data_IF_074063807081
#
_entry.id   IF_074063807081
#
_cell.length_a   1.000
_cell.length_b   1.000
_cell.length_c   1.000
_cell.angle_alpha   90.00
_cell.angle_beta   90.00
_cell.angle_gamma   90.00
#
_symmetry.space_group_name_H-M   'P 1'
#
loop_
_entity.id
_entity.type
_entity.pdbx_description
1 polymer ?
#
# COMPACT_ATOMS: atom_id res chain seq x y z
N UNK A 1 12.08 5.67 11.09
CA UNK A 1 10.61 6.58 10.97
C UNK A 1 10.55 7.95 10.65
N UNK A 2 10.56 8.45 11.97
CA UNK A 2 10.26 10.52 11.63
C UNK A 2 11.58 10.48 11.13
N UNK A 3 12.48 10.40 10.96
CA UNK A 3 13.47 11.65 9.49
C UNK A 3 12.82 10.91 8.32
N UNK A 4 13.33 9.68 7.98
CA UNK A 4 12.30 9.64 6.62
C UNK A 4 10.90 9.54 6.23
N UNK A 5 9.99 9.91 6.89
CA UNK A 5 9.00 10.69 6.70
C UNK A 5 9.25 12.45 6.23
N UNK A 6 9.85 13.17 7.30
CA UNK A 6 10.27 14.05 6.91
C UNK A 6 11.11 14.63 5.70
N UNK A 7 11.65 13.56 5.75
CA UNK A 7 12.63 13.35 3.99
C UNK A 7 11.44 13.31 3.15
N UNK A 8 10.62 12.88 2.79
CA UNK A 8 9.46 12.42 2.05
C UNK A 8 8.20 14.06 2.26
N UNK A 9 8.59 14.93 3.37
CA UNK A 9 7.81 16.16 3.06
C UNK A 9 6.60 16.08 4.23
N UNK A 10 7.01 15.45 5.18
CA UNK A 10 5.18 15.24 5.94
C UNK A 10 6.02 15.68 7.32
N UNK A 11 5.16 17.04 8.39
CA UNK A 11 5.85 16.87 9.46
C UNK A 11 5.65 15.66 10.42
N UNK A 12 6.46 15.58 11.09
CA UNK A 12 6.22 14.83 11.82
C UNK A 12 6.89 14.69 13.36
N UNK A 13 6.10 14.02 14.41
CA UNK A 13 6.83 14.60 15.58
C UNK A 13 6.70 12.92 16.11
N UNK A 14 7.41 12.93 17.44
CA UNK A 14 7.48 11.82 18.55
C UNK A 14 7.30 12.17 19.15
N UNK A 15 5.93 11.50 20.03
CA UNK A 15 5.21 11.83 21.37
C UNK A 15 5.79 10.74 22.31
N UNK A 16 6.40 10.89 23.58
CA UNK A 16 6.10 9.43 24.50
C UNK A 16 5.13 9.71 25.08
N UNK A 17 5.02 8.04 25.61
CA UNK A 17 3.65 7.68 26.15
C UNK A 17 3.05 8.10 27.49
N UNK A 18 4.29 8.45 27.50
CA UNK A 18 4.00 8.36 29.58
C UNK A 18 3.58 10.50 29.31
N UNK A 19 4.60 11.22 28.85
CA UNK A 19 3.74 12.75 28.48
C UNK A 19 2.20 12.75 28.38
N UNK A 20 1.84 11.83 27.38
CA UNK A 20 0.35 11.82 27.18
C UNK A 20 -0.68 11.09 28.58
N UNK A 21 -0.01 10.52 28.89
CA UNK A 21 -0.98 9.65 30.58
C UNK A 21 -0.65 11.01 31.32
N UNK A 22 0.81 11.96 31.20
CA UNK A 22 0.62 12.59 32.48
C UNK A 22 -0.81 13.95 32.38
N UNK A 23 -0.36 14.57 31.14
CA UNK A 23 -0.61 15.76 30.53
C UNK A 23 -2.92 14.89 30.59
N UNK A 24 -3.41 14.33 30.08
CA UNK A 24 -4.83 13.93 29.66
C UNK A 24 -5.23 12.82 30.60
N UNK A 25 -4.57 12.23 31.47
CA UNK A 25 -4.90 10.87 32.54
C UNK A 25 -3.85 10.87 33.74
N UNK A 26 -3.99 11.81 34.82
CA UNK A 26 -2.85 12.39 35.29
C UNK A 26 -1.67 10.83 35.83
N UNK A 27 -1.37 10.78 34.79
CA UNK A 27 0.04 10.14 34.72
C UNK A 27 -0.68 8.13 34.38
N UNK A 28 -1.83 7.86 34.13
CA UNK A 28 -2.42 6.42 34.62
C UNK A 28 -2.79 6.20 33.07
N UNK A 29 -1.85 5.05 32.50
CA UNK A 29 -2.15 4.55 31.24
C UNK A 29 -3.47 4.17 31.02
N UNK A 30 -3.92 5.14 29.75
CA UNK A 30 -5.17 4.59 29.50
C UNK A 30 -5.41 4.83 27.54
N UNK A 31 -6.29 4.20 27.09
CA UNK A 31 -6.69 3.84 25.87
C UNK A 31 -7.55 5.38 25.41
N UNK A 32 -8.30 5.70 26.06
CA UNK A 32 -8.74 7.78 26.44
C UNK A 32 -8.18 8.33 26.28
N UNK A 33 -6.83 8.60 27.17
CA UNK A 33 -5.43 9.17 27.58
C UNK A 33 -4.93 9.26 25.63
N UNK A 34 -4.74 8.12 25.14
CA UNK A 34 -4.22 8.63 24.24
C UNK A 34 -5.61 9.03 22.84
N UNK A 35 -6.47 8.75 22.47
CA UNK A 35 -7.47 9.21 22.15
C UNK A 35 -7.55 10.65 22.14
N UNK A 36 -7.37 11.29 23.56
CA UNK A 36 -7.94 12.91 23.83
C UNK A 36 -7.09 13.54 23.56
N UNK A 37 -5.80 12.98 23.29
CA UNK A 37 -4.91 13.76 23.02
C UNK A 37 -4.32 13.63 21.93
N UNK A 38 -4.63 12.67 20.64
CA UNK A 38 -5.14 12.56 19.41
C UNK A 38 -6.01 14.05 18.98
N UNK A 39 -7.21 13.60 19.78
CA UNK A 39 -7.97 14.87 19.27
C UNK A 39 -7.82 16.11 19.57
N UNK A 40 -7.44 16.31 20.66
CA UNK A 40 -6.62 17.13 20.66
C UNK A 40 -5.44 17.91 19.56
N UNK A 41 -4.93 17.47 19.17
CA UNK A 41 -4.02 17.54 18.49
C UNK A 41 -4.56 17.64 17.23
N UNK A 42 -5.50 17.31 16.55
CA UNK A 42 -6.84 17.27 15.37
C UNK A 42 -7.06 18.75 15.46
N UNK A 43 -7.57 18.96 16.63
CA UNK A 43 -8.33 20.37 16.95
C UNK A 43 -7.64 21.66 16.90
N UNK A 44 -6.54 21.33 17.83
CA UNK A 44 -5.74 22.76 18.25
C UNK A 44 -4.09 23.08 17.32
N UNK A 45 -3.75 21.83 16.55
CA UNK A 45 -2.63 21.98 16.52
C UNK A 45 -2.20 22.80 15.19
N UNK A 46 -1.21 23.54 14.76
CA UNK A 46 -1.45 24.36 13.72
C UNK A 46 -1.73 23.99 12.42
N UNK A 47 -2.21 24.70 11.60
CA UNK A 47 -2.69 23.74 10.18
C UNK A 47 -1.54 22.88 9.41
N UNK A 48 -2.07 22.20 8.45
CA UNK A 48 -2.45 21.47 8.72
C UNK A 48 -2.52 20.50 9.79
N UNK A 49 -4.06 19.75 10.01
CA UNK A 49 -3.66 18.89 11.18
C UNK A 49 -3.15 17.75 11.05
N UNK A 50 -2.37 16.88 11.89
CA UNK A 50 -2.09 15.23 11.84
C UNK A 50 -3.27 14.45 11.08
N UNK A 51 -2.56 13.84 10.52
CA UNK A 51 -3.38 13.13 9.48
C UNK A 51 -3.22 11.85 9.80
N UNK A 52 -1.75 11.09 10.14
CA UNK A 52 -1.35 9.77 10.26
C UNK A 52 -0.95 9.52 11.83
N UNK A 53 -1.35 8.42 12.06
CA UNK A 53 -0.61 8.17 13.55
C UNK A 53 -0.37 6.60 13.41
N UNK A 54 1.24 6.28 14.01
CA UNK A 54 1.77 4.98 14.33
C UNK A 54 2.01 4.85 15.39
N UNK A 55 1.00 3.98 15.92
CA UNK A 55 1.03 3.55 17.38
C UNK A 55 2.32 2.53 17.42
N UNK A 56 3.71 2.73 17.99
CA UNK A 56 4.98 2.08 18.29
C UNK A 56 4.97 1.19 19.49
N UNK A 57 4.33 -0.08 19.49
CA UNK A 57 4.37 -0.90 21.07
C UNK A 57 3.22 -2.07 20.59
N UNK A 58 3.57 -3.23 21.43
CA UNK A 58 2.40 -4.14 21.51
C UNK A 58 1.70 -4.01 22.59
N UNK A 59 0.49 -4.77 22.77
CA UNK A 59 -0.31 -4.13 23.84
C UNK A 59 -1.25 -6.02 23.68
N UNK A 60 -2.04 -5.90 25.37
CA UNK A 60 -2.50 -7.01 25.63
C UNK A 60 -3.84 -7.08 26.67
N UNK A 61 -4.44 -7.66 27.01
CA UNK A 61 -5.87 -6.80 27.55
C UNK A 61 -5.48 -7.81 28.95
N UNK A 62 -4.69 -8.14 29.37
CA UNK A 62 -4.05 -8.72 30.73
C UNK A 62 -3.52 -7.65 31.41
N UNK A 63 -3.91 -5.84 31.52
CA UNK A 63 -2.82 -4.84 31.57
C UNK A 63 -2.34 -4.65 32.76
N UNK A 64 -3.09 -5.48 33.62
CA UNK A 64 -2.34 -5.53 35.46
C UNK A 64 -2.04 -7.03 35.90
N UNK A 65 -1.78 -7.84 34.45
CA UNK A 65 -1.14 -8.98 35.04
C UNK A 65 -1.84 -10.12 35.65
N UNK A 66 -3.03 -9.84 35.65
CA UNK A 66 -3.36 -10.97 36.30
C UNK A 66 -3.34 -12.61 36.02
N UNK A 67 -3.21 -12.68 35.00
CA UNK A 67 -2.78 -13.95 35.16
C UNK A 67 -1.25 -14.80 35.11
N UNK A 68 -0.49 -13.33 35.45
CA UNK A 68 0.83 -13.52 35.65
C UNK A 68 1.45 -14.30 34.62
N UNK A 69 1.19 -13.83 33.20
CA UNK A 69 1.81 -14.05 32.15
C UNK A 69 3.37 -13.01 32.04
N UNK A 70 3.42 -12.19 32.28
CA UNK A 70 4.50 -11.29 32.09
C UNK A 70 4.61 -10.50 30.81
N UNK A 71 3.49 -10.44 29.82
CA UNK A 71 3.41 -9.93 28.97
C UNK A 71 3.50 -8.62 28.79
N UNK A 72 4.72 -7.65 28.60
CA UNK A 72 4.39 -5.93 28.54
C UNK A 72 3.57 -5.30 27.76
N UNK A 73 2.70 -4.88 28.08
CA UNK A 73 1.82 -3.96 27.58
C UNK A 73 2.12 -2.57 27.48
N UNK A 74 3.20 -2.31 26.14
CA UNK A 74 3.38 -0.70 25.60
C UNK A 74 3.21 0.09 25.39
N UNK A 75 1.30 -0.46 24.55
CA UNK A 75 0.21 0.39 24.16
C UNK A 75 -0.80 0.14 24.81
N UNK A 76 -1.60 0.60 25.37
CA UNK A 76 -3.22 -0.43 25.71
C UNK A 76 -3.47 -1.12 24.48
N UNK A 77 -4.52 -1.93 24.39
CA UNK A 77 -5.05 -1.75 22.98
C UNK A 77 -6.73 -0.91 23.66
N UNK A 78 -6.92 -0.47 22.71
CA UNK A 78 -8.41 -0.08 22.63
C UNK A 78 -9.53 -0.92 22.74
N UNK A 79 -9.99 -1.72 24.34
CA UNK A 79 -10.77 -2.57 23.82
C UNK A 79 -12.09 -2.02 24.09
N UNK A 80 -13.21 -2.81 23.31
CA UNK A 80 -14.49 -2.50 23.60
C UNK A 80 -14.78 -3.59 23.09
N UNK A 81 -16.73 -3.30 23.53
CA UNK A 81 -17.59 -4.36 23.18
C UNK A 81 -17.61 -4.24 21.46
N UNK A 82 -17.45 -4.37 20.72
CA UNK A 82 -17.60 -3.98 18.93
C UNK A 82 -17.88 -5.12 18.21
N UNK A 83 -17.85 -6.15 18.88
CA UNK A 83 -17.82 -7.84 17.60
C UNK A 83 -19.10 -8.25 18.67
N UNK A 84 -20.06 -8.54 17.13
CA UNK A 84 -21.52 -9.28 18.01
C UNK A 84 -21.47 -10.48 18.48
N UNK A 85 -19.81 -11.44 18.36
CA UNK A 85 -19.73 -12.48 18.37
C UNK A 85 -18.87 -13.00 19.65
N UNK A 86 -17.82 -12.09 19.60
CA UNK A 86 -16.87 -12.03 20.22
C UNK A 86 -16.95 -11.26 22.03
N UNK A 87 -17.93 -10.03 21.90
CA UNK A 87 -18.13 -9.22 22.41
C UNK A 87 -16.71 -7.70 22.05
N UNK A 88 -16.00 -8.16 23.35
CA UNK A 88 -14.83 -7.46 23.74
C UNK A 88 -13.49 -7.85 22.76
N UNK A 89 -13.03 -6.82 21.97
CA UNK A 89 -11.54 -7.35 21.35
C UNK A 89 -11.11 -5.65 21.42
N UNK A 90 -10.14 -5.33 20.28
CA UNK A 90 -9.45 -4.54 20.14
C UNK A 90 -10.00 -3.88 19.37
N UNK A 91 -10.20 -2.46 19.37
CA UNK A 91 -10.84 -1.61 18.23
C UNK A 91 -10.04 -0.28 18.40
N UNK A 92 -8.88 -0.50 17.91
CA UNK A 92 -7.68 0.57 17.61
C UNK A 92 -8.40 1.54 16.87
N UNK A 93 -9.08 1.93 15.76
CA UNK A 93 -9.73 2.37 15.06
C UNK A 93 -10.30 3.64 15.95
N UNK A 94 -10.71 3.24 17.17
CA UNK A 94 -11.66 4.26 18.31
C UNK A 94 -10.25 4.74 18.90
N UNK A 95 -9.24 5.40 18.67
CA UNK A 95 -7.92 5.99 19.34
C UNK A 95 -8.23 7.40 17.85
N UNK A 96 -8.51 7.15 16.99
CA UNK A 96 -8.97 8.07 16.38
C UNK A 96 -10.74 8.49 15.96
N UNK A 97 -11.42 8.17 16.76
CA UNK A 97 -12.76 8.73 16.41
C UNK A 97 -13.33 10.19 17.21
N UNK A 98 -13.02 11.11 16.63
CA UNK A 98 -13.76 11.95 17.30
C UNK A 98 -14.94 12.85 17.67
N UNK A 99 -15.21 13.81 18.65
CA UNK A 99 -16.44 13.82 18.57
C UNK A 99 -16.98 15.03 17.19
N UNK A 100 -18.04 15.05 16.93
CA UNK A 100 -18.33 16.29 15.96
C UNK A 100 -19.02 17.24 17.23
N UNK A 101 -19.86 18.18 16.59
CA UNK A 101 -20.25 19.56 17.29
C UNK A 101 -21.08 19.32 18.01
N UNK A 102 -22.13 18.28 17.77
CA UNK A 102 -22.93 17.66 19.16
C UNK A 102 -22.58 16.88 19.98
N UNK A 103 -20.86 16.89 20.32
CA UNK A 103 -20.42 15.90 21.42
C UNK A 103 -20.32 14.67 20.89
N UNK A 104 -20.81 13.84 20.16
CA UNK A 104 -21.53 12.96 19.26
C UNK A 104 -19.64 11.99 18.85
N UNK A 105 -19.59 10.81 18.83
CA UNK A 105 -18.65 10.04 18.44
C UNK A 105 -19.23 8.66 17.34
N UNK A 106 -18.47 9.04 15.78
CA UNK A 106 -19.15 7.88 15.15
C UNK A 106 -18.09 6.83 15.12
N UNK A 107 -18.16 5.83 14.53
CA UNK A 107 -17.37 4.56 14.14
C UNK A 107 -15.96 5.13 13.01
N UNK A 108 -16.52 6.13 12.47
CA UNK A 108 -15.31 6.69 11.33
C UNK A 108 -14.31 7.24 11.29
N UNK A 109 -12.66 6.71 10.97
CA UNK A 109 -12.00 7.60 11.47
C UNK A 109 -11.57 9.10 11.17
N UNK A 110 -11.03 9.89 11.88
CA UNK A 110 -10.66 11.31 11.52
C UNK A 110 -9.58 11.56 11.16
N UNK A 111 -8.71 9.97 11.93
CA UNK A 111 -6.77 10.00 10.99
C UNK A 111 -6.37 8.74 11.09
N UNK A 112 -5.90 8.49 9.80
CA UNK A 112 -5.11 6.92 9.21
C UNK A 112 -4.53 6.59 10.47
N UNK A 113 -4.85 5.46 10.78
CA UNK A 113 -3.99 4.86 12.49
C UNK A 113 -3.80 3.66 11.93
N UNK A 114 -2.19 3.14 11.71
CA UNK A 114 -1.73 2.35 12.03
C UNK A 114 -0.61 1.58 13.05
N UNK A 115 -0.37 0.28 13.69
CA UNK A 115 0.20 -0.09 14.50
C UNK A 115 1.03 -0.84 14.28
N UNK A 116 2.83 -0.59 14.93
CA UNK A 116 4.04 -1.80 14.30
C UNK A 116 3.96 -1.94 16.13
N UNK A 117 3.20 -3.49 15.90
CA UNK A 117 3.42 -4.26 17.10
C UNK A 117 4.11 -5.09 17.49
N UNK A 118 4.91 -4.09 17.83
CA UNK A 118 6.35 -4.74 19.03
C UNK A 118 6.80 -4.69 19.91
N UNK A 119 7.50 -5.15 20.71
CA UNK A 119 7.95 -5.82 21.72
C UNK A 119 9.36 -5.51 22.50
N UNK A 120 9.92 -4.73 21.36
CA UNK A 120 11.20 -4.48 21.13
C UNK A 120 11.99 -3.73 20.63
N UNK A 121 13.06 -2.99 20.87
CA UNK A 121 13.66 -1.79 19.92
C UNK A 121 14.05 -2.22 18.49
N UNK A 122 14.59 -3.94 18.74
CA UNK A 122 14.57 -4.53 17.73
C UNK A 122 13.82 -4.60 16.48
N UNK A 123 12.85 -5.40 17.13
CA UNK A 123 11.14 -5.19 16.14
C UNK A 123 11.11 -4.30 15.97
N UNK A 124 11.01 -3.13 16.53
CA UNK A 124 10.85 -1.76 15.95
C UNK A 124 11.95 -1.50 14.55
N UNK A 125 12.80 -1.56 15.32
CA UNK A 125 13.88 -1.18 14.11
C UNK A 125 13.81 -1.90 12.99
N UNK A 126 13.67 -3.51 12.92
CA UNK A 126 12.69 -4.38 11.65
C UNK A 126 11.63 -3.71 11.06
N UNK A 127 10.79 -3.40 11.57
CA UNK A 127 9.82 -2.99 10.99
C UNK A 127 10.03 -1.60 10.25
N UNK A 128 10.53 -0.63 10.49
CA UNK A 128 10.98 0.83 10.57
C UNK A 128 12.07 0.40 8.87
N UNK A 129 13.07 -0.54 8.71
CA UNK A 129 14.12 -0.55 7.71
C UNK A 129 13.45 -1.21 6.69
N UNK A 130 12.25 -2.70 7.32
CA UNK A 130 11.35 -2.59 6.08
C UNK A 130 10.79 -1.89 5.31
N UNK A 131 9.96 -0.74 5.67
CA UNK A 131 9.02 -0.08 5.00
C UNK A 131 10.37 1.35 4.51
N UNK A 132 10.95 1.29 5.08
CA UNK A 132 12.67 2.59 4.21
C UNK A 132 12.70 1.68 3.40
N UNK A 133 13.16 0.34 2.90
CA UNK A 133 13.66 -0.74 1.81
C UNK A 133 11.95 -1.14 1.27
N UNK A 134 11.33 -1.17 1.73
CA UNK A 134 9.81 -1.01 0.71
C UNK A 134 9.98 -0.06 -0.41
N UNK A 135 10.30 0.95 -0.13
CA UNK A 135 9.54 2.77 -0.80
C UNK A 135 10.68 2.71 -1.09
N UNK A 136 11.66 2.11 -0.84
CA UNK A 136 13.34 2.19 -1.75
C UNK A 136 13.20 1.51 -2.94
N UNK A 137 13.00 0.37 -2.89
CA UNK A 137 13.09 -1.18 -3.71
C UNK A 137 13.57 -0.42 -5.30
N UNK A 138 14.37 -0.61 -6.14
CA UNK A 138 14.10 -0.72 -7.31
C UNK A 138 12.52 -1.02 -8.38
N UNK A 139 12.67 -0.81 -8.85
CA UNK A 139 11.40 -0.99 -10.11
C UNK A 139 11.50 -2.20 -10.43
N UNK A 140 10.69 -3.23 -10.01
CA UNK A 140 10.40 -4.52 -10.83
C UNK A 140 8.63 -4.72 -11.05
N UNK A 141 9.14 -6.14 -11.90
CA UNK A 141 7.62 -6.70 -12.70
C UNK A 141 6.63 -7.26 -10.99
N UNK A 142 7.31 -7.05 -9.43
CA UNK A 142 6.57 -7.59 -8.67
C UNK A 142 5.57 -6.77 -8.08
N UNK A 143 5.88 -5.60 -8.15
CA UNK A 143 4.61 -4.04 -8.17
C UNK A 143 4.17 -4.27 -8.59
N UNK A 144 3.24 -5.02 -9.93
CA UNK A 144 2.08 -5.24 -11.05
C UNK A 144 1.79 -6.83 -10.54
N UNK A 145 2.12 -7.50 -9.60
CA UNK A 145 1.70 -8.86 -8.88
C UNK A 145 0.71 -8.93 -7.99
N UNK A 146 -0.19 -9.68 -8.15
CA UNK A 146 -0.97 -9.70 -6.79
C UNK A 146 -1.61 -11.01 -6.68
N UNK A 147 -1.20 -11.55 -4.99
CA UNK A 147 -1.15 -13.33 -5.20
C UNK A 147 -3.01 -13.36 -4.55
N UNK A 148 -3.70 -14.22 -4.94
CA UNK A 148 -5.07 -14.01 -4.50
C UNK A 148 -5.21 -15.31 -3.79
N UNK A 149 -5.39 -15.31 -2.61
CA UNK A 149 -5.37 -16.60 -1.91
C UNK A 149 -6.92 -16.91 -1.34
N UNK A 150 -7.55 -17.94 -1.34
CA UNK A 150 -8.88 -17.98 -0.78
C UNK A 150 -8.81 -19.38 -0.53
N UNK A 151 -9.83 -19.44 0.97
CA UNK A 151 -10.48 -20.70 1.70
C UNK A 151 -11.12 -21.91 0.86
N UNK A 152 -11.77 -22.35 1.20
CA UNK A 152 -12.98 -23.66 0.27
C UNK A 152 -13.65 -22.70 0.61
N UNK A 153 -15.10 -23.11 -0.60
CA UNK A 153 -16.40 -22.81 -0.11
C UNK A 153 -17.28 -23.54 0.93
N UNK A 154 -17.77 -22.86 1.59
CA UNK A 154 -18.32 -23.20 2.75
C UNK A 154 -19.45 -22.93 3.18
N UNK A 155 -20.17 -23.39 4.71
CA UNK A 155 -21.39 -22.26 5.36
C UNK A 155 -21.09 -21.00 5.05
N UNK A 156 -19.88 -20.51 5.60
CA UNK A 156 -19.10 -19.20 5.98
C UNK A 156 -19.38 -18.49 4.52
N UNK A 157 -19.63 -19.10 3.17
CA UNK A 157 -19.12 -18.50 1.84
C UNK A 157 -18.24 -19.16 1.05
N UNK A 158 -18.68 -18.43 -0.59
CA UNK A 158 -17.88 -18.96 -1.61
C UNK A 158 -16.84 -18.00 -1.95
N UNK A 159 -15.36 -18.38 -0.88
CA UNK A 159 -14.64 -17.33 -0.90
C UNK A 159 -13.45 -16.98 -2.05
N UNK A 160 -13.47 -18.41 -3.12
CA UNK A 160 -13.05 -18.32 -4.43
C UNK A 160 -14.00 -17.56 -4.91
N UNK A 161 -15.23 -17.36 -5.67
CA UNK A 161 -16.38 -16.87 -6.14
C UNK A 161 -15.94 -15.36 -5.56
N UNK A 162 -15.53 -15.02 -4.20
CA UNK A 162 -15.84 -13.42 -3.83
C UNK A 162 -14.60 -12.71 -4.17
N UNK A 163 -13.21 -13.55 -4.45
CA UNK A 163 -12.13 -13.40 -4.32
C UNK A 163 -11.91 -12.91 -6.06
N UNK A 164 -12.50 -13.76 -6.93
CA UNK A 164 -13.11 -13.88 -8.36
C UNK A 164 -13.67 -12.14 -8.48
N UNK A 165 -15.13 -11.96 -7.81
CA UNK A 165 -15.86 -10.69 -7.89
C UNK A 165 -14.59 -9.80 -7.81
N UNK A 166 -13.87 -9.44 -6.72
CA UNK A 166 -13.07 -8.61 -6.53
C UNK A 166 -11.84 -8.36 -7.84
N UNK A 167 -11.58 -9.61 -8.00
CA UNK A 167 -10.41 -9.26 -9.18
C UNK A 167 -11.01 -9.11 -10.43
N UNK A 168 -12.38 -9.11 -10.82
CA UNK A 168 -12.73 -9.07 -11.90
C UNK A 168 -13.44 -6.89 -11.70
N UNK A 169 -14.31 -6.76 -10.90
CA UNK A 169 -14.65 -5.11 -10.58
C UNK A 169 -13.78 -4.57 -10.45
N UNK A 170 -12.69 -5.03 -9.74
CA UNK A 170 -12.40 -3.67 -8.80
C UNK A 170 -10.78 -3.52 -8.60
N UNK A 171 -10.42 -4.73 -9.15
CA UNK A 171 -8.20 -4.40 -9.53
C UNK A 171 -8.19 -3.73 -10.60
N UNK A 172 -6.85 -3.40 -10.25
CA UNK A 172 -6.44 -2.17 -11.75
C UNK A 172 -6.27 -3.42 -12.28
N UNK A 173 -6.51 -3.20 -13.80
CA UNK A 173 -5.82 -3.90 -15.05
C UNK A 173 -4.72 -3.84 -15.33
N UNK A 174 -3.86 -3.04 -15.29
CA UNK A 174 -2.31 -3.53 -15.25
C UNK A 174 -1.74 -4.05 -13.94
N UNK A 175 -2.64 -4.68 -12.76
CA UNK A 175 -2.14 -5.88 -11.88
C UNK A 175 -2.64 -7.24 -12.55
N UNK A 176 -1.53 -8.35 -12.37
CA UNK A 176 -1.50 -9.75 -12.82
C UNK A 176 -1.61 -10.35 -11.26
N UNK A 177 -2.78 -11.44 -11.73
CA UNK A 177 -2.89 -12.10 -10.37
C UNK A 177 -2.72 -13.66 -10.44
N UNK A 178 -2.22 -13.84 -9.19
CA UNK A 178 -1.43 -15.41 -9.17
C UNK A 178 -2.48 -15.77 -8.32
N UNK A 179 -3.49 -16.97 -8.38
CA UNK A 179 -4.59 -17.67 -7.98
C UNK A 179 -4.21 -18.90 -6.95
N UNK A 180 -4.44 -18.56 -5.72
CA UNK A 180 -4.14 -20.15 -4.75
C UNK A 180 -5.40 -20.07 -3.94
N UNK A 181 -6.60 -20.94 -4.58
CA UNK A 181 -7.75 -20.94 -3.83
C UNK A 181 -7.95 -22.79 -3.95
N UNK A 182 -7.87 -22.66 -2.42
CA UNK A 182 -7.86 -24.39 -1.44
C UNK A 182 -9.33 -24.77 -2.62
N UNK A 183 -8.77 -26.07 -2.79
CA UNK A 183 -10.35 -27.00 -3.37
C UNK A 183 -10.67 -26.65 -4.46
N UNK A 184 -9.98 -25.36 -5.17
CA UNK A 184 -10.27 -25.51 -6.49
C UNK A 184 -9.08 -25.21 -7.45
N UNK A 185 -7.80 -24.52 -7.06
CA UNK A 185 -6.91 -24.26 -7.87
C UNK A 185 -5.83 -25.18 -7.64
N UNK A 186 -5.95 -25.48 -6.29
CA UNK A 186 -4.96 -26.26 -5.57
C UNK A 186 -5.92 -27.47 -4.36
N UNK A 187 -5.72 -28.68 -4.74
CA UNK A 187 -6.77 -29.56 -4.16
C UNK A 187 -6.15 -30.54 -2.76
N UNK A 188 -5.37 -30.23 -2.56
CA UNK A 188 -4.21 -30.41 -1.20
C UNK A 188 -3.84 -29.37 -0.18
N UNK A 189 -3.70 -29.06 0.92
CA UNK A 189 -3.37 -28.39 2.05
C UNK A 189 -1.58 -28.05 1.59
N UNK A 190 -0.72 -29.27 1.29
CA UNK A 190 0.46 -29.31 1.24
C UNK A 190 0.73 -28.13 -0.32
N UNK A 191 -0.06 -28.07 -1.12
CA UNK A 191 0.22 -27.88 -2.53
C UNK A 191 0.00 -26.11 -2.59
N UNK A 192 -1.41 -26.35 -1.61
CA UNK A 192 -1.65 -24.51 -1.78
C UNK A 192 -1.00 -23.99 -0.47
N UNK A 193 -0.36 -24.66 0.68
CA UNK A 193 0.75 -23.89 1.69
C UNK A 193 1.94 -23.85 0.55
N UNK A 194 2.30 -24.55 -0.13
CA UNK A 194 3.53 -24.44 -1.06
C UNK A 194 3.54 -23.41 -2.18
N UNK A 195 2.57 -23.29 -2.65
CA UNK A 195 2.40 -22.14 -3.35
C UNK A 195 1.93 -20.65 -2.96
N UNK A 196 1.62 -20.58 -1.60
CA UNK A 196 1.32 -19.49 -1.13
C UNK A 196 2.74 -19.11 -0.77
N UNK A 197 3.44 -19.61 0.30
CA UNK A 197 5.04 -19.55 0.31
C UNK A 197 5.97 -19.04 -1.25
N UNK A 198 5.65 -19.89 -2.08
CA UNK A 198 6.77 -19.53 -3.27
C UNK A 198 5.55 -18.31 -4.19
N UNK A 199 4.30 -17.66 -3.65
CA UNK A 199 3.90 -16.59 -3.90
C UNK A 199 4.56 -15.43 -3.86
N UNK A 200 4.83 -15.53 -2.37
CA UNK A 200 4.91 -14.51 -1.53
C UNK A 200 6.51 -14.71 -1.70
N UNK A 201 7.59 -15.35 -1.94
CA UNK A 201 8.91 -15.01 -2.18
C UNK A 201 9.23 -14.65 -3.38
N UNK A 202 8.79 -15.26 -4.52
CA UNK A 202 8.49 -14.27 -5.31
C UNK A 202 8.40 -12.69 -5.43
N UNK A 203 7.81 -12.51 -4.63
CA UNK A 203 7.48 -10.83 -4.46
C UNK A 203 6.42 -10.35 -4.74
N UNK A 204 5.75 -10.15 -4.26
CA UNK A 204 3.60 -8.86 -4.71
C UNK A 204 3.74 -7.91 -4.36
N UNK A 205 3.20 -7.05 -4.81
CA UNK A 205 2.34 -5.97 -4.10
C UNK A 205 1.37 -5.82 -3.27
N UNK A 206 0.58 -7.12 -3.72
CA UNK A 206 -0.31 -7.41 -2.72
C UNK A 206 -0.45 -8.88 -2.33
N UNK A 207 -1.43 -9.48 -1.14
CA UNK A 207 -1.29 -11.13 -1.22
C UNK A 207 -2.73 -10.38 -0.68
N UNK A 208 -3.76 -11.02 -1.17
CA UNK A 208 -5.16 -10.71 -0.87
C UNK A 208 -5.78 -11.87 -0.32
N UNK A 209 -6.03 -12.13 1.22
CA UNK A 209 -6.61 -13.65 1.65
C UNK A 209 -8.25 -13.06 1.56
N UNK A 210 -9.10 -14.15 1.31
CA UNK A 210 -10.36 -14.05 2.10
C UNK A 210 -10.39 -15.70 2.11
N UNK A 211 -10.98 -15.99 4.19
CA UNK A 211 -11.66 -17.31 3.98
C UNK A 211 -11.66 -16.80 5.69
N UNK A 212 -11.47 -18.05 6.04
CA UNK A 212 -11.30 -18.34 7.57
C UNK A 212 -9.84 -17.78 7.88
N UNK A 213 -9.80 -17.47 9.46
CA UNK A 213 -8.60 -17.45 10.24
C UNK A 213 -8.78 -18.03 11.51
N UNK A 214 -7.68 -17.72 12.09
CA UNK A 214 -7.34 -17.97 13.75
C UNK A 214 -6.44 -16.90 13.60
N UNK A 215 -5.89 -16.63 14.84
CA UNK A 215 -5.03 -15.79 15.32
C UNK A 215 -3.63 -16.16 14.80
N UNK A 216 -3.38 -17.44 15.04
CA UNK A 216 -1.88 -17.97 13.88
C UNK A 216 -1.87 -18.64 12.83
N UNK A 217 -3.25 -18.58 11.98
CA UNK A 217 -3.44 -18.83 10.89
C UNK A 217 -4.39 -18.81 9.75
N UNK A 218 -4.52 -19.10 8.92
CA UNK A 218 -5.64 -19.12 7.78
C UNK A 218 -5.77 -20.29 7.26
N UNK A 219 -7.26 -20.68 7.09
CA UNK A 219 -8.15 -21.54 6.71
C UNK A 219 -8.17 -22.64 8.10
N UNK A 220 -8.84 -23.28 8.08
CA UNK A 220 -8.94 -24.59 9.09
C UNK A 220 -7.71 -25.53 8.98
N UNK A 221 -7.44 -25.76 7.38
CA UNK A 221 -6.60 -26.77 7.24
C UNK A 221 -4.99 -25.46 7.52
N UNK A 222 -4.75 -24.76 8.03
CA UNK A 222 -3.18 -24.32 8.27
C UNK A 222 -2.67 -24.09 6.57
N UNK A 223 -3.28 -22.61 6.08
CA UNK A 223 -2.54 -22.62 4.81
C UNK A 223 -1.56 -21.69 4.20
N UNK A 224 -1.42 -21.20 5.49
CA UNK A 224 -0.35 -19.56 5.69
C UNK A 224 -0.47 -19.49 7.35
N UNK A 225 0.30 -19.35 8.34
CA UNK A 225 0.28 -19.01 9.58
C UNK A 225 1.76 -18.54 10.08
N UNK A 226 1.59 -18.35 11.09
CA UNK A 226 2.83 -17.91 12.36
C UNK A 226 4.15 -18.65 12.07
N UNK A 227 3.69 -19.99 12.06
CA UNK A 227 5.28 -21.23 11.73
C UNK A 227 5.02 -20.80 10.49
N UNK A 228 4.90 -20.17 9.54
CA UNK A 228 5.71 -20.43 8.09
C UNK A 228 6.51 -19.13 8.11
N UNK A 229 6.30 -18.02 8.67
CA UNK A 229 6.88 -16.97 8.32
C UNK A 229 8.10 -17.25 8.60
N UNK A 230 9.12 -17.93 9.18
CA UNK A 230 10.32 -18.41 9.39
C UNK A 230 10.79 -18.50 8.18
N UNK A 231 9.90 -19.30 7.49
CA UNK A 231 10.51 -19.61 5.63
C UNK A 231 10.58 -18.79 4.80
N UNK A 232 9.77 -17.29 5.01
CA UNK A 232 9.84 -17.14 3.57
C UNK A 232 11.66 -15.85 3.83
N UNK A 233 11.53 -15.64 2.31
CA UNK A 233 12.83 -15.38 1.54
C UNK A 233 12.58 -14.36 0.56
N UNK A 234 11.25 -13.39 0.94
CA UNK A 234 11.23 -12.32 0.04
C UNK A 234 12.20 -11.19 -0.13
N UNK A 235 12.97 -11.14 0.81
CA UNK A 235 13.30 -10.19 1.25
C UNK A 235 13.27 -8.31 1.07
N UNK A 236 12.79 -7.63 0.99
CA UNK A 236 12.69 -6.38 0.65
C UNK A 236 11.06 -5.95 -0.14
N UNK A 237 10.88 -7.33 -0.58
CA UNK A 237 9.80 -7.04 -1.94
C UNK A 237 8.50 -8.11 -1.23
N UNK A 238 7.99 -7.26 0.14
CA UNK A 238 7.40 -7.60 1.36
C UNK A 238 5.76 -6.96 0.85
N UNK A 239 4.79 -7.73 0.00
CA UNK A 239 3.74 -7.39 0.25
C UNK A 239 2.87 -6.61 1.41
N UNK A 240 1.97 -5.88 0.45
CA UNK A 240 0.79 -5.29 1.71
C UNK A 240 0.15 -6.60 1.62
N UNK A 241 -0.56 -7.38 3.14
CA UNK A 241 -1.54 -8.39 2.98
C UNK A 241 -2.99 -7.57 3.57
N UNK A 242 -3.81 -8.24 2.79
CA UNK A 242 -5.26 -7.73 2.79
C UNK A 242 -5.83 -8.60 3.24
N UNK A 243 -6.03 -9.19 4.63
CA UNK A 243 -6.70 -10.57 5.11
C UNK A 243 -7.81 -10.08 5.80
N UNK A 244 -8.37 -10.70 4.94
CA UNK A 244 -10.41 -10.70 4.93
C UNK A 244 -10.86 -12.28 5.17
N UNK A 245 -10.71 -12.28 6.94
CA UNK A 245 -10.75 -13.26 7.62
C UNK A 245 -10.86 -12.57 8.64
N UNK A 246 -11.48 -13.78 10.06
CA UNK A 246 -11.61 -13.10 11.38
C UNK A 246 -10.44 -13.68 11.73
N UNK A 247 -10.06 -12.66 12.99
CA UNK A 247 -9.06 -12.98 14.07
C UNK A 247 -7.37 -12.82 13.69
N UNK A 248 -7.43 -12.94 12.38
CA UNK A 248 -6.12 -12.62 11.89
C UNK A 248 -4.83 -11.47 12.47
N UNK A 249 -5.44 -10.74 12.72
CA UNK A 249 -5.27 -9.65 13.41
C UNK A 249 -5.28 -9.62 15.44
N UNK A 250 -5.52 -10.57 15.88
CA UNK A 250 -5.73 -10.30 17.26
C UNK A 250 -4.79 -10.29 18.21
N UNK A 251 -4.09 -8.97 18.09
CA UNK A 251 -2.74 -9.07 18.27
C UNK A 251 -2.49 -8.77 20.56
N UNK A 252 -4.16 -8.54 20.49
CA UNK A 252 -3.85 -8.50 22.07
C UNK A 252 -4.31 -9.73 23.12
N UNK A 253 -3.58 -10.58 22.89
CA UNK A 253 -3.28 -11.91 23.52
C UNK A 253 -2.26 -11.82 24.46
N UNK A 254 -2.36 -12.17 25.67
CA UNK A 254 -1.39 -11.58 26.43
C UNK A 254 -0.33 -12.93 26.50
N UNK A 255 -0.41 -14.18 25.70
CA UNK A 255 0.31 -15.39 26.59
C UNK A 255 1.70 -14.84 25.55
N UNK A 256 2.95 -14.95 26.25
CA UNK A 256 4.21 -14.25 25.86
C UNK A 256 5.09 -14.74 24.41
N UNK A 257 4.29 -16.11 24.38
CA UNK A 257 4.92 -17.26 23.16
C UNK A 257 3.91 -18.03 22.32
N UNK A 258 2.60 -17.52 22.58
CA UNK A 258 1.43 -18.92 21.30
C UNK A 258 0.38 -17.33 21.54
N UNK A 259 -0.33 -18.07 19.94
CA UNK A 259 -1.32 -17.31 19.91
C UNK A 259 -1.05 -15.92 19.45
N UNK A 260 0.34 -15.56 19.01
CA UNK A 260 0.42 -14.14 17.55
C UNK A 260 -0.60 -14.13 16.90
N UNK A 261 -0.92 -12.78 16.45
CA UNK A 261 -1.60 -12.82 15.04
C UNK A 261 -0.63 -12.69 14.12
N UNK A 262 -1.29 -13.67 13.21
CA UNK A 262 -0.51 -13.62 11.89
C UNK A 262 -0.03 -12.47 11.29
N UNK A 263 -0.68 -11.65 11.88
CA UNK A 263 -0.34 -10.08 11.24
C UNK A 263 0.35 -9.37 11.94
N UNK A 264 0.58 -9.28 13.39
CA UNK A 264 1.86 -9.19 14.09
C UNK A 264 3.17 -9.99 13.11
N UNK A 265 3.54 -10.72 13.33
CA UNK A 265 4.45 -11.31 13.16
C UNK A 265 4.86 -11.15 11.79
N UNK A 266 4.21 -11.15 10.85
CA UNK A 266 4.61 -11.22 9.32
C UNK A 266 4.92 -10.09 9.33
N UNK A 267 4.53 -8.96 9.75
CA UNK A 267 5.03 -7.32 9.46
C UNK A 267 5.98 -7.03 10.46
N UNK A 268 6.30 -7.64 11.84
CA UNK A 268 7.25 -7.45 12.47
C UNK A 268 8.75 -8.42 11.68
N UNK A 269 8.68 -9.24 11.03
CA UNK A 269 9.38 -10.10 10.48
C UNK A 269 10.57 -9.43 9.95
N UNK A 270 12.48 -9.54 9.87
CA UNK A 270 13.23 -8.65 9.83
C UNK A 270 13.23 -9.29 8.14
N UNK A 271 13.23 -8.35 7.78
CA UNK A 271 14.01 -8.23 5.88
C UNK A 271 12.92 -9.68 5.34
N UNK A 272 11.63 -9.84 5.51
CA UNK A 272 10.89 -10.68 4.98
C UNK A 272 9.47 -10.50 5.53
N UNK A 273 8.55 -11.34 4.80
CA UNK A 273 7.21 -11.26 5.56
C UNK A 273 6.47 -10.09 4.64
N UNK A 274 5.90 -9.56 5.77
CA UNK A 274 4.89 -8.82 5.10
C UNK A 274 5.49 -7.02 5.12
N UNK A 275 5.15 -5.89 4.55
CA UNK A 275 5.53 -4.68 4.51
C UNK A 275 4.14 -4.07 5.81
N UNK A 276 2.99 -4.58 5.25
CA UNK A 276 2.07 -4.23 6.05
C UNK A 276 0.85 -5.40 6.06
N UNK A 277 0.01 -5.63 6.92
CA UNK A 277 -1.36 -6.36 6.95
C UNK A 277 -2.77 -5.75 7.30
N UNK A 278 -3.58 -5.40 6.96
CA UNK A 278 -4.52 -4.53 7.19
C UNK A 278 -5.92 -6.10 7.89
N UNK A 279 -6.09 -6.41 8.88
CA UNK A 279 -6.66 -7.74 9.64
C UNK A 279 -7.70 -7.63 10.29
N UNK A 280 -8.32 -7.89 10.86
CA UNK A 280 -9.21 -8.22 11.88
C UNK A 280 -8.68 -8.76 13.27
N UNK A 281 -9.36 -8.02 14.10
CA UNK A 281 -8.96 -8.31 16.12
C UNK A 281 -10.17 -8.96 15.92
N UNK A 282 -11.31 -9.47 15.12
CA UNK A 282 -12.49 -9.75 16.01
C UNK A 282 -12.91 -10.51 14.49
N UNK A 283 -14.01 -11.02 14.92
CA UNK A 283 -15.26 -11.48 14.34
C UNK A 283 -15.75 -10.84 13.07
N UNK A 284 -16.60 -11.36 11.77
CA UNK A 284 -17.02 -10.36 11.27
C UNK A 284 -17.64 -11.27 9.83
N UNK A 285 -18.31 -10.76 8.96
CA UNK A 285 -19.16 -11.52 8.02
C UNK A 285 -18.18 -10.87 6.83
N UNK A 286 -18.48 -11.81 5.56
CA UNK A 286 -17.39 -11.88 4.26
C UNK A 286 -18.00 -10.75 3.29
N UNK A 287 -19.37 -10.14 3.50
CA UNK A 287 -19.82 -8.88 3.10
C UNK A 287 -19.34 -8.06 3.27
N UNK A 288 -19.11 -7.67 4.92
CA UNK A 288 -18.57 -6.39 5.09
C UNK A 288 -17.23 -5.76 4.51
N UNK A 289 -16.15 -7.18 5.03
CA UNK A 289 -15.02 -7.75 4.79
C UNK A 289 -15.13 -7.29 3.09
N UNK A 290 -16.17 -7.38 2.12
CA UNK A 290 -16.11 -7.53 0.48
C UNK A 290 -15.75 -5.93 0.51
N UNK A 291 -16.72 -5.01 1.44
CA UNK A 291 -16.91 -4.23 1.26
C UNK A 291 -15.55 -2.97 1.78
N UNK A 292 -15.00 -3.06 2.77
CA UNK A 292 -13.81 -2.96 3.03
C UNK A 292 -12.47 -2.97 1.81
N UNK A 293 -12.34 -4.00 1.05
CA UNK A 293 -11.32 -4.78 0.11
C UNK A 293 -11.70 -3.99 -0.45
N UNK A 294 -13.15 -4.30 -1.32
CA UNK A 294 -13.26 -3.64 -2.70
C UNK A 294 -12.80 -1.98 -2.68
N UNK A 295 -13.55 -1.09 -1.30
CA UNK A 295 -12.84 0.14 -1.38
C UNK A 295 -11.21 0.42 -1.05
N UNK A 296 -10.65 -0.05 -0.43
CA UNK A 296 -8.74 -0.47 -0.71
C UNK A 296 -8.62 -0.43 -2.10
N UNK A 297 -9.10 -1.19 -3.33
CA UNK A 297 -8.73 -1.69 -4.13
C UNK A 297 -9.39 -1.07 -5.40
N UNK A 298 -10.01 0.10 -4.84
CA UNK A 298 -10.78 1.35 -5.78
C UNK A 298 -9.84 2.38 -5.73
N UNK A 299 -9.46 2.76 -4.05
CA UNK A 299 -8.37 3.70 -3.69
C UNK A 299 -7.02 3.78 -4.20
N UNK A 300 -6.18 2.27 -4.84
CA UNK A 300 -5.17 1.95 -5.26
C UNK A 300 -5.28 2.41 -6.70
N UNK A 301 -6.60 1.98 -7.02
CA UNK A 301 -6.98 2.07 -8.75
C UNK A 301 -7.22 3.38 -9.59
N UNK A 302 -8.05 4.15 -8.41
CA UNK A 302 -8.55 5.75 -8.98
C UNK A 302 -7.81 7.27 -7.78
N UNK A 303 -7.01 6.95 -7.02
CA UNK A 303 -6.38 7.82 -5.83
C UNK A 303 -5.38 7.99 -7.27
N UNK A 304 -4.83 9.36 -7.25
CA UNK A 304 -3.27 9.49 -7.64
C UNK A 304 -2.35 9.21 -6.48
N UNK A 305 -2.01 8.27 -6.85
CA UNK A 305 -0.45 7.71 -5.84
C UNK A 305 -0.65 7.92 -4.54
N UNK A 306 -1.68 7.03 -3.78
CA UNK A 306 -2.68 6.88 -2.36
C UNK A 306 -1.78 6.47 -1.68
N UNK A 307 -1.74 6.61 0.01
CA UNK A 307 -0.71 5.76 0.12
C UNK A 307 -1.80 4.54 1.08
N UNK A 308 -0.78 3.67 2.01
CA UNK A 308 -1.92 2.67 2.44
C UNK A 308 -2.97 2.99 3.37
N UNK A 309 -2.71 3.87 4.30
CA UNK A 309 -3.77 4.45 5.35
C UNK A 309 -4.65 4.83 4.42
N UNK A 310 -4.59 5.84 3.01
CA UNK A 310 -5.92 6.44 2.28
C UNK A 310 -6.27 5.12 1.93
N UNK A 311 -5.88 4.33 1.91
CA UNK A 311 -6.64 3.12 1.03
C UNK A 311 -7.82 2.03 2.04
N UNK A 312 -6.70 2.17 3.36
CA UNK A 312 -7.58 1.21 4.64
C UNK A 312 -9.02 2.15 4.92
N UNK A 313 -8.86 3.81 4.55
CA UNK A 313 -9.71 4.91 4.96
C UNK A 313 -11.24 4.58 4.42
N UNK A 314 -10.15 4.20 2.36
CA UNK A 314 -11.47 4.37 1.62
C UNK A 314 -12.60 3.27 1.32
N UNK A 315 -11.79 1.78 2.33
CA UNK A 315 -12.47 0.76 2.39
C UNK A 315 -13.41 0.95 3.82
N UNK A 316 -12.78 1.47 4.54
CA UNK A 316 -13.88 2.40 5.99
C UNK A 316 -14.83 2.90 5.10
N UNK A 317 -14.86 4.26 3.98
CA UNK A 317 -15.94 4.54 3.72
C UNK A 317 -16.76 3.50 2.65
N UNK A 318 -16.26 2.71 2.09
CA UNK A 318 -16.85 1.84 1.52
C UNK A 318 -17.88 0.90 2.32
N UNK A 319 -17.83 0.67 3.60
CA UNK A 319 -18.35 -0.18 4.56
C UNK A 319 -19.07 0.65 4.90
N UNK A 320 -18.64 1.56 5.57
CA UNK A 320 -20.25 2.86 5.76
C UNK A 320 -20.58 3.73 5.14
N UNK A 321 -20.32 3.26 3.91
CA UNK A 321 -21.75 3.72 2.88
C UNK A 321 -22.49 2.31 3.04
N UNK A 322 -22.13 1.15 3.00
CA UNK A 322 -23.04 -0.14 3.08
C UNK A 322 -24.12 0.37 3.95
N UNK A 323 -23.98 0.61 4.92
CA UNK A 323 -24.64 0.20 6.54
C UNK A 323 -25.05 -0.75 7.18
N UNK A 324 -24.16 -1.84 6.61
CA UNK A 324 -24.12 -3.39 6.88
C UNK A 324 -22.99 -3.61 7.65
N UNK A 325 -23.23 -4.13 9.06
CA UNK A 325 -21.94 -4.55 9.59
C UNK A 325 -21.04 -3.62 9.74
N UNK A 326 -21.44 -2.70 10.41
CA UNK A 326 -20.61 -1.97 10.48
C UNK A 326 -19.27 -2.13 11.72
N UNK A 327 -19.59 -3.01 12.57
CA UNK A 327 -18.90 -3.39 13.31
C UNK A 327 -16.78 -3.77 12.81
N UNK A 328 -17.04 -3.56 11.88
CA UNK A 328 -15.74 -4.55 11.22
C UNK A 328 -14.86 -3.43 10.73
N UNK A 329 -15.54 -1.69 10.68
CA UNK A 329 -14.71 -0.24 10.57
C UNK A 329 -14.24 -0.24 12.31
N UNK A 330 -14.49 -0.86 13.32
CA UNK A 330 -13.73 -1.34 14.61
C UNK A 330 -12.58 -2.62 14.76
N UNK A 331 -12.81 -3.36 14.29
CA UNK A 331 -12.16 -4.32 14.23
C UNK A 331 -10.54 -4.59 12.94
N UNK A 332 -10.86 -3.99 11.94
CA UNK A 332 -10.03 -4.03 10.66
C UNK A 332 -8.81 -3.16 11.49
N UNK A 333 -7.84 -3.48 11.71
CA UNK A 333 -6.67 -2.64 11.72
C UNK A 333 -5.53 -2.53 10.76
N UNK A 334 -4.76 -1.66 10.72
CA UNK A 334 -3.38 -1.93 10.04
C UNK A 334 -2.52 -1.63 10.70
N UNK A 335 -1.48 -3.15 10.57
CA UNK A 335 -0.30 -3.86 10.84
C UNK A 335 0.60 -2.76 10.19
N UNK A 336 1.51 -1.98 10.04
CA UNK A 336 2.13 -1.22 9.67
C UNK A 336 2.34 0.30 9.53
N UNK A 337 2.75 1.02 8.75
CA UNK A 337 2.70 2.27 8.68
C UNK A 337 1.84 2.90 7.70
N UNK A 338 0.64 3.75 8.70
CA UNK A 338 -0.50 4.50 7.57
C UNK A 338 0.18 5.13 6.84
N UNK A 339 1.49 5.23 6.52
CA UNK A 339 1.94 6.82 5.06
C UNK A 339 2.53 5.99 4.64
N UNK A 340 2.59 4.57 4.21
CA UNK A 340 3.31 3.71 3.42
C UNK A 340 3.15 4.26 2.34
N UNK A 341 3.85 4.39 0.85
CA UNK A 341 3.34 4.47 -0.06
C UNK A 341 3.62 3.14 -0.96
N UNK A 342 2.43 3.35 -1.87
CA UNK A 342 3.03 2.31 -3.04
C UNK A 342 4.06 2.45 -3.70
N UNK A 343 4.54 1.21 -3.77
CA UNK A 343 5.81 1.32 -4.73
C UNK A 343 5.22 1.95 -6.54
N UNK A 344 5.80 3.09 -7.06
CA UNK A 344 5.94 3.63 -8.31
C UNK A 344 6.41 2.32 -9.31
N UNK A 345 5.66 2.05 -9.59
CA UNK A 345 5.73 1.13 -11.08
C UNK A 345 5.97 2.25 -12.30
N UNK A 346 7.11 2.35 -12.63
CA UNK A 346 7.04 3.34 -13.41
C UNK A 346 5.98 2.68 -14.77
N UNK A 347 5.87 3.93 -15.64
CA UNK A 347 5.11 3.48 -17.12
C UNK A 347 6.07 2.24 -17.58
N UNK A 348 5.14 1.52 -17.95
CA UNK A 348 5.26 0.56 -18.84
C UNK A 348 5.58 0.62 -20.33
N UNK A 349 6.19 1.80 -20.70
CA UNK A 349 6.67 2.03 -22.12
C UNK A 349 8.41 1.21 -22.78
N UNK A 350 8.39 0.28 -22.58
CA UNK A 350 9.77 -0.44 -23.46
C UNK A 350 9.54 -0.18 -24.27
N UNK A 351 10.71 0.76 -25.19
CA UNK A 351 10.93 0.91 -26.00
C UNK A 351 11.83 -0.22 -27.08
N UNK A 352 11.24 -0.51 -28.34
CA UNK A 352 12.04 -1.38 -29.10
C UNK A 352 13.30 -0.52 -29.53
N UNK A 353 13.00 1.01 -29.72
CA UNK A 353 13.52 2.11 -30.53
C UNK A 353 13.25 3.23 -30.18
N UNK A 354 14.47 4.01 -30.24
CA UNK A 354 14.73 5.52 -30.21
C UNK A 354 15.82 6.19 -30.73
N UNK A 355 15.19 6.95 -32.17
CA UNK A 355 16.34 7.36 -32.66
C UNK A 355 16.03 8.58 -33.11
N UNK A 356 16.81 9.40 -33.40
CA UNK A 356 17.38 11.00 -33.88
C UNK A 356 17.80 10.83 -35.07
N UNK A 357 17.65 12.04 -36.03
CA UNK A 357 18.02 11.29 -37.88
C UNK A 357 17.84 12.88 -38.24
N UNK A 358 18.70 13.69 -38.81
CA UNK A 358 18.92 15.10 -39.25
C UNK A 358 18.70 14.93 -40.92
N UNK A 359 17.80 15.61 -41.68
CA UNK A 359 17.30 15.50 -42.73
C UNK A 359 17.60 17.37 -43.53
N UNK A 360 18.71 17.89 -43.79
CA UNK A 360 18.85 19.24 -43.92
C UNK A 360 18.59 19.96 -42.61
N UNK A 361 17.86 20.46 -42.53
CA UNK A 361 17.64 22.35 -41.21
C UNK A 361 16.82 21.56 -40.03
N UNK A 362 15.94 20.17 -40.28
CA UNK A 362 15.19 19.58 -39.69
C UNK A 362 16.11 17.88 -38.72
N UNK A 363 15.03 17.69 -38.14
CA UNK A 363 15.52 16.67 -37.10
C UNK A 363 13.97 15.86 -37.13
N UNK A 364 14.37 14.55 -37.37
CA UNK A 364 12.64 13.60 -36.95
C UNK A 364 13.65 12.98 -35.57
N UNK A 365 12.51 13.03 -34.91
CA UNK A 365 12.49 11.94 -33.52
C UNK A 365 11.56 10.69 -33.90
N UNK A 366 11.90 9.61 -33.61
CA UNK A 366 11.33 8.73 -33.53
C UNK A 366 11.46 7.56 -32.89
N UNK A 367 10.36 7.34 -32.10
CA UNK A 367 9.96 5.72 -31.38
C UNK A 367 9.95 4.83 -31.45
N UNK A 368 9.33 3.63 -31.06
CA UNK A 368 8.72 2.67 -31.34
C UNK A 368 8.70 1.71 -29.62
N UNK A 369 7.82 1.88 -29.36
CA UNK A 369 7.39 0.88 -28.16
C UNK A 369 6.93 -0.65 -28.45
N UNK A 370 7.65 -1.31 -27.32
CA UNK A 370 7.05 -2.98 -27.32
C UNK A 370 5.85 -3.14 -27.09
N UNK A 371 5.22 -2.17 -25.78
CA UNK A 371 3.92 -2.31 -25.07
C UNK A 371 4.01 -0.88 -24.48
N UNK A 372 2.06 -0.43 -24.53
CA UNK A 372 1.78 0.96 -23.69
C UNK A 372 0.62 0.84 -22.76
N UNK A 373 1.27 0.61 -21.52
CA UNK A 373 0.44 0.51 -20.50
C UNK A 373 0.07 1.88 -20.07
N UNK A 374 -0.65 2.18 -19.98
CA UNK A 374 -1.72 3.15 -19.12
C UNK A 374 -0.68 4.39 -19.65
N UNK A 375 -0.37 4.74 -20.97
CA UNK A 375 0.44 5.84 -21.17
C UNK A 375 -1.19 6.79 -22.19
N UNK A 376 -0.92 7.84 -21.61
CA UNK A 376 -1.39 9.00 -22.01
C UNK A 376 -1.09 10.06 -23.32
N UNK A 377 0.45 10.00 -23.16
CA UNK A 377 0.99 9.92 -24.99
C UNK A 377 2.52 10.54 -24.20
N UNK A 378 3.30 11.48 -25.22
CA UNK A 378 4.66 11.43 -25.05
C UNK A 378 4.52 13.07 -25.58
N UNK A 379 5.99 13.48 -24.54
CA UNK A 379 6.27 14.96 -24.98
C UNK A 379 7.67 15.12 -25.37
N UNK A 380 8.22 15.61 -26.59
CA UNK A 380 9.88 15.76 -26.82
C UNK A 380 10.45 17.13 -26.48
N UNK A 381 11.43 16.58 -25.73
CA UNK A 381 12.41 18.07 -25.42
C UNK A 381 13.67 18.05 -26.34
N UNK A 382 14.14 18.99 -26.21
CA UNK A 382 15.62 19.66 -26.98
C UNK A 382 16.07 20.13 -26.15
N UNK A 383 17.79 20.41 -25.97
CA UNK A 383 18.69 21.16 -25.57
C UNK A 383 19.50 21.53 -26.63
N UNK A 384 20.54 22.72 -26.06
CA UNK A 384 21.54 22.76 -27.65
C UNK A 384 22.47 22.56 -27.13
N UNK A 385 23.44 22.27 -25.86
CA UNK A 385 23.59 21.70 -24.94
C UNK A 385 23.58 20.64 -23.80
N UNK A 386 24.26 19.58 -23.90
CA UNK A 386 23.59 18.06 -22.98
C UNK A 386 23.52 18.89 -21.29
N UNK A 387 24.72 20.04 -20.76
CA UNK A 387 24.09 20.29 -19.80
C UNK A 387 23.41 21.44 -19.58
N UNK A 388 22.70 21.85 -20.51
CA UNK A 388 21.55 22.93 -20.42
C UNK A 388 20.47 22.61 -20.32
N UNK A 389 19.62 23.95 -19.90
CA UNK A 389 18.38 23.35 -19.85
C UNK A 389 17.60 23.15 -21.29
N UNK A 390 16.40 21.99 -20.54
CA UNK A 390 15.77 21.30 -21.53
C UNK A 390 14.47 22.14 -21.80
N UNK A 391 14.08 22.07 -23.15
CA UNK A 391 12.71 22.91 -24.15
C UNK A 391 11.95 21.85 -24.48
N UNK A 392 11.17 22.00 -23.92
CA UNK A 392 9.75 20.97 -24.86
C UNK A 392 9.56 21.66 -25.77
N UNK A 393 9.71 21.06 -26.87
CA UNK A 393 9.47 21.51 -28.46
C UNK A 393 7.78 20.33 -28.85
N UNK A 394 7.38 20.00 -28.30
CA UNK A 394 5.59 19.89 -29.14
C UNK A 394 4.86 21.01 -28.24
N UNK A 395 3.82 21.28 -29.11
CA UNK A 395 3.35 22.02 -28.20
C UNK A 395 2.27 21.40 -27.50
N UNK A 396 1.63 20.78 -28.35
CA UNK A 396 0.29 19.76 -27.75
C UNK A 396 1.00 18.24 -27.46
N UNK A 397 0.87 17.23 -26.08
CA UNK A 397 1.17 16.16 -26.16
C UNK A 397 0.66 15.20 -27.60
N UNK A 398 1.98 14.41 -27.85
CA UNK A 398 1.25 13.26 -28.62
C UNK A 398 1.07 12.17 -28.02
N UNK A 399 -0.72 11.81 -28.60
CA UNK A 399 -1.13 11.25 -28.19
C UNK A 399 -1.16 9.77 -27.89
N UNK A 400 -0.59 8.58 -27.39
CA UNK A 400 -0.54 7.07 -27.88
C UNK A 400 -2.21 6.90 -28.65
N UNK A 401 -0.91 6.32 -29.77
CA UNK A 401 -1.80 5.56 -31.07
C UNK A 401 -2.35 3.58 -30.17
N UNK A 402 -2.05 3.97 -29.13
CA UNK A 402 -2.70 2.31 -28.88
C UNK A 402 -3.92 2.91 -27.62
N UNK A 403 -4.87 1.49 -27.42
CA UNK A 403 -5.86 2.02 -26.30
C UNK A 403 -4.63 1.86 -25.05
N UNK A 404 -5.33 2.97 -23.93
CA UNK A 404 -4.57 2.46 -22.55
C UNK A 404 -4.62 1.09 -22.22
N UNK A 405 -3.83 0.78 -22.07
CA UNK A 405 -3.52 -0.44 -21.22
C UNK A 405 -3.07 -1.89 -22.48
N UNK A 406 -2.98 -0.77 -23.37
CA UNK A 406 -2.27 -2.34 -24.76
C UNK A 406 -0.84 -2.79 -24.80
N UNK A 407 -1.06 -4.29 -24.96
CA UNK A 407 -0.08 -5.03 -24.70
C UNK A 407 0.67 -5.23 -26.09
N UNK A 408 0.16 -4.22 -27.08
CA UNK A 408 0.82 -3.74 -28.62
C UNK A 408 1.35 -2.35 -28.42
N UNK A 409 2.77 -2.16 -28.64
CA UNK A 409 3.19 -0.58 -29.60
C UNK A 409 2.63 -0.74 -30.13
N UNK A 410 2.94 0.65 -30.58
CA UNK A 410 3.26 1.75 -31.96
C UNK A 410 4.71 2.16 -32.52
N UNK A 411 4.30 3.08 -33.26
CA UNK A 411 5.44 3.94 -33.79
C UNK A 411 5.02 5.04 -34.06
N UNK A 412 5.88 6.05 -33.84
CA UNK A 412 5.88 7.26 -33.30
C UNK A 412 6.70 8.27 -33.82
N UNK A 413 6.29 9.26 -34.63
CA UNK A 413 7.56 10.24 -34.89
C UNK A 413 7.37 11.67 -34.75
N UNK A 414 7.92 12.91 -34.24
CA UNK A 414 7.87 13.96 -34.24
C UNK A 414 9.05 14.62 -35.03
N UNK A 415 8.67 15.59 -35.78
CA UNK A 415 9.99 16.29 -36.77
C UNK A 415 9.99 17.80 -35.69
N UNK A 416 11.49 18.27 -35.63
CA UNK A 416 11.72 19.10 -35.03
C UNK A 416 12.18 20.28 -36.31
N UNK A 417 11.59 21.35 -36.27
CA UNK A 417 11.88 22.49 -37.01
C UNK A 417 12.57 23.79 -36.80
N UNK A 418 13.07 23.43 -35.30
CA UNK A 418 13.37 24.62 -34.77
C UNK A 418 12.60 26.40 -34.60
N UNK A 419 11.16 25.77 -34.04
CA UNK A 419 10.42 27.01 -34.60
C UNK A 419 10.43 27.73 -33.34
N UNK A 420 10.80 27.06 -32.06
CA UNK A 420 11.11 27.63 -31.09
C UNK A 420 12.35 28.62 -31.14
N UNK A 421 12.83 28.50 -31.72
CA UNK A 421 14.96 29.60 -32.27
C UNK A 421 14.48 30.12 -33.06
N UNK A 422 15.31 31.57 -32.56
CA UNK A 422 15.57 32.55 -33.66
C UNK A 422 16.28 32.24 -34.85
N UNK A 423 15.64 31.91 -36.14
CA UNK A 423 16.63 31.24 -37.60
C UNK A 423 16.48 30.14 -37.76
N UNK A 424 15.16 29.24 -36.73
CA UNK A 424 15.81 27.79 -36.87
C UNK A 424 16.84 26.81 -35.87
N UNK A 425 17.05 25.51 -37.01
CA UNK A 425 18.05 24.65 -36.26
C UNK A 425 19.18 24.96 -36.91
N UNK A 426 20.43 25.39 -36.46
CA UNK A 426 21.94 25.94 -37.11
C UNK A 426 22.46 24.60 -37.61
N UNK A 427 22.88 24.83 -38.70
CA UNK A 427 23.58 23.79 -39.46
C UNK A 427 25.10 23.53 -38.43
N UNK A 428 25.40 22.12 -38.84
CA UNK A 428 26.71 21.61 -38.18
C UNK A 428 26.38 22.47 -36.27
N UNK A 429 25.54 22.21 -35.94
CA UNK A 429 25.45 22.35 -34.34
C UNK A 429 24.58 20.92 -34.12
N UNK A 430 24.84 20.63 -33.09
CA UNK A 430 24.64 19.48 -32.65
C UNK A 430 23.39 20.04 -31.32
N UNK A 431 22.26 18.86 -31.44
CA UNK A 431 21.05 19.10 -30.49
C UNK A 431 20.99 17.50 -29.73
N UNK A 432 20.65 17.97 -28.49
CA UNK A 432 20.56 16.56 -27.49
C UNK A 432 18.70 16.44 -27.73
N UNK A 433 18.62 15.30 -27.45
CA UNK A 433 16.70 15.03 -27.65
C UNK A 433 16.35 14.25 -26.30
N UNK A 434 15.10 14.32 -25.95
CA UNK A 434 14.71 13.12 -24.94
C UNK A 434 12.72 13.10 -25.24
N UNK A 435 12.90 11.79 -24.82
CA UNK A 435 11.47 11.65 -25.04
C UNK A 435 10.88 11.37 -23.11
N UNK A 436 9.87 12.22 -23.49
CA UNK A 436 9.33 11.77 -21.75
C UNK A 436 7.36 11.10 -21.93
N UNK A 437 7.44 10.03 -21.95
CA UNK A 437 6.54 9.52 -21.92
C UNK A 437 5.26 9.80 -20.70
N UNK A 438 4.15 9.78 -21.16
CA UNK A 438 3.26 10.48 -19.87
C UNK A 438 1.99 9.63 -19.55
N UNK A 439 2.08 8.89 -18.18
CA UNK A 439 0.66 8.64 -17.39
C UNK A 439 -0.89 9.15 -17.51
N UNK A 440 -1.75 8.06 -17.91
CA UNK A 440 -3.38 8.63 -17.31
C UNK A 440 -3.36 9.07 -15.92
N UNK A 441 -2.53 8.48 -14.82
CA UNK A 441 -2.58 8.81 -13.84
C UNK A 441 -1.40 10.17 -13.45
N UNK A 442 -0.92 10.73 -14.41
CA UNK A 442 0.22 11.60 -13.94
C UNK A 442 1.68 11.74 -14.01
N UNK A 443 1.86 10.88 -13.60
CA UNK A 443 3.48 9.87 -13.90
C UNK A 443 4.29 10.65 -15.45
N UNK A 444 5.45 10.46 -14.87
CA UNK A 444 5.82 10.52 -16.16
C UNK A 444 7.50 9.91 -16.34
N UNK A 445 8.17 9.66 -17.37
CA UNK A 445 9.56 8.73 -17.51
C UNK A 445 10.42 9.46 -18.93
N UNK A 446 11.44 9.65 -18.50
CA UNK A 446 12.47 10.12 -19.37
C UNK A 446 13.35 9.56 -20.24
N UNK A 447 13.43 9.07 -21.49
CA UNK A 447 14.56 8.30 -22.21
C UNK A 447 15.22 9.11 -23.04
N UNK A 448 16.45 8.31 -23.23
CA UNK A 448 17.63 9.63 -23.74
C UNK A 448 18.84 9.86 -23.02
N UNK A 449 19.99 11.05 -22.96
CA UNK A 449 19.19 11.61 -24.49
C UNK A 449 20.33 10.65 -25.40
N UNK A 450 19.57 11.02 -26.88
CA UNK A 450 19.82 10.70 -27.89
C UNK A 450 21.00 12.28 -28.78
N UNK A 451 21.84 12.14 -29.49
CA UNK A 451 22.82 13.41 -29.80
C UNK A 451 22.51 13.62 -31.57
N UNK A 452 22.39 14.31 -32.20
CA UNK A 452 22.47 14.63 -33.44
C UNK A 452 22.71 16.04 -34.18
N UNK A 453 23.89 15.74 -35.09
CA UNK A 453 24.37 17.21 -35.83
C UNK A 453 23.79 17.01 -36.36
N UNK A 454 22.83 18.68 -36.84
CA UNK A 454 22.15 19.24 -37.81
C UNK A 454 23.32 19.38 -39.37
N UNK A 455 22.21 18.85 -40.22
CA UNK A 455 23.04 18.76 -41.59
C UNK A 455 23.00 20.46 -42.77
N UNK A 456 23.91 20.50 -43.26
CA UNK A 456 23.87 21.95 -44.10
C UNK A 456 22.55 22.26 -44.61
#
# INVERSE_FOLDING_TARGET
LRAHRAGQGLRAVKVDLQDVYDEFNYGIASAEAIRDFLEYTYNSWVKPSPSYVVLMGDGHFDAKNYQNLGKVNYIPPYLAFVDPWLGETAADNRYVTFKNEMGNRDAMPDMMLGRMAVNSAAEAAAMVNNTIAYEANPVGSWQQQVLLVADDPDAGGNFPALSNNLMNCCMARQLSADLVYYGVTHTTQTAAKAAILAGINSGKLLVNYIGHAYKDKWADEDLFGVADIKNLANGSKQPIILAMACNDGYYHMPYPNKYFATAEVVTRAQGKGAVASWSSTGMGMSNAQEYLNRGFLYAYSTLNTPTVGQATLTGKAFLWASGGNLESLDTFLLFGDPALQFPSAPTAVDLSAFNVTSAGKTVTVAWQTENEVDNLGFNVYRASDLKGARVKINSLMIPTGTHPGSMVGSSYSFTDKGADLKGGLKPKQTYYYWLEDLNITGGSELHGPLAVEVLP
#
